data_IF_710471967937
#
_entry.id   IF_710471967937
#
_cell.length_a   1.000
_cell.length_b   1.000
_cell.length_c   1.000
_cell.angle_alpha   90.00
_cell.angle_beta   90.00
_cell.angle_gamma   90.00
#
_symmetry.space_group_name_H-M   'P 1'
#
loop_
_entity.id
_entity.type
_entity.pdbx_description
1 polymer ?
#
# COMPACT_ATOMS: atom_id res chain seq x y z
N UNK A 1 -6.51 14.65 10.39
CA UNK A 1 -6.25 13.02 10.48
C UNK A 1 -7.40 12.23 10.12
N UNK A 2 -7.06 11.48 9.56
CA UNK A 2 -7.36 10.18 9.01
C UNK A 2 -8.24 9.55 10.19
N UNK A 3 -9.60 10.08 10.39
CA UNK A 3 -10.39 9.18 11.20
C UNK A 3 -10.99 7.81 10.55
N UNK A 4 -10.33 7.18 10.07
CA UNK A 4 -10.63 5.75 9.09
C UNK A 4 -10.00 4.74 9.21
N UNK A 5 -10.40 3.46 9.45
CA UNK A 5 -9.45 2.23 9.67
C UNK A 5 -8.99 2.08 8.65
N UNK A 6 -7.31 1.57 8.57
CA UNK A 6 -6.57 1.28 7.98
C UNK A 6 -6.56 -0.56 7.96
N UNK A 7 -6.35 -1.38 7.25
CA UNK A 7 -5.86 -2.58 7.25
C UNK A 7 -4.81 -2.89 6.45
N UNK A 8 -3.59 -3.18 6.89
CA UNK A 8 -2.32 -3.57 6.02
C UNK A 8 -2.17 -5.21 6.03
N UNK A 9 -2.30 -5.79 4.66
CA UNK A 9 -2.55 -7.10 4.36
C UNK A 9 -0.81 -7.54 3.50
N UNK A 10 -0.29 -7.98 4.32
CA UNK A 10 1.12 -8.14 3.66
C UNK A 10 2.26 -7.32 4.21
N UNK A 11 2.23 -7.09 6.09
CA UNK A 11 2.85 -6.03 6.48
C UNK A 11 4.85 -6.51 6.51
N UNK A 12 4.86 -6.39 5.13
CA UNK A 12 6.17 -6.35 4.46
C UNK A 12 7.13 -4.75 5.24
N UNK A 13 8.23 -4.34 4.51
CA UNK A 13 8.97 -2.92 5.09
C UNK A 13 8.06 -1.99 4.24
N UNK A 14 7.71 -2.23 3.06
CA UNK A 14 7.01 -1.07 2.48
C UNK A 14 5.60 -0.45 3.60
N UNK A 15 4.90 -1.66 4.04
CA UNK A 15 3.53 -1.10 4.87
C UNK A 15 4.15 -0.16 6.09
N UNK A 16 5.28 -1.49 6.70
CA UNK A 16 5.68 -0.52 8.11
C UNK A 16 6.06 0.77 7.79
N UNK A 17 7.25 1.33 6.69
CA UNK A 17 7.24 2.68 6.54
C UNK A 17 5.87 3.77 5.83
N UNK A 18 4.67 2.91 5.75
CA UNK A 18 3.43 3.93 5.92
C UNK A 18 2.85 3.82 7.37
N UNK A 19 2.93 2.70 7.80
CA UNK A 19 2.41 2.71 9.13
C UNK A 19 3.45 3.82 10.25
N UNK A 20 4.78 3.85 10.04
CA UNK A 20 5.41 5.24 10.55
C UNK A 20 5.24 6.25 10.14
N UNK A 21 5.12 6.42 9.01
CA UNK A 21 4.75 7.53 8.40
C UNK A 21 3.39 8.35 8.82
N UNK A 22 2.46 7.66 8.97
CA UNK A 22 1.12 7.93 9.58
C UNK A 22 1.10 8.11 10.47
N UNK A 23 2.05 7.53 11.38
CA UNK A 23 1.74 7.96 12.95
C UNK A 23 2.64 9.16 12.77
N UNK A 24 4.19 8.92 12.06
CA UNK A 24 4.76 10.44 12.62
C UNK A 24 4.41 11.84 11.92
N UNK A 25 3.71 11.50 11.03
CA UNK A 25 2.66 12.89 10.31
C UNK A 25 1.17 13.23 11.03
N UNK A 26 0.83 12.79 12.05
CA UNK A 26 -0.07 12.04 12.98
C UNK A 26 -1.38 12.08 12.39
N UNK A 27 -1.11 11.57 10.96
CA UNK A 27 -2.46 11.52 9.92
C UNK A 27 -3.41 10.39 10.60
N UNK A 28 -2.67 9.43 10.83
CA UNK A 28 -3.80 8.50 11.95
C UNK A 28 -3.46 7.80 13.25
N UNK A 29 -4.22 7.32 14.10
CA UNK A 29 -3.84 6.85 15.29
C UNK A 29 -3.40 5.16 15.55
N UNK A 30 -3.06 4.35 16.17
CA UNK A 30 -2.19 3.44 16.58
C UNK A 30 -3.61 2.41 15.98
N UNK A 31 -4.50 3.00 16.75
CA UNK A 31 -6.12 2.03 17.59
C UNK A 31 -6.88 1.80 15.95
N UNK A 32 -6.54 2.81 14.81
CA UNK A 32 -7.52 2.99 13.68
C UNK A 32 -6.58 2.25 12.77
N UNK A 33 -5.52 1.38 12.86
CA UNK A 33 -4.45 0.42 12.03
C UNK A 33 -4.28 -1.10 12.65
N UNK A 34 -4.51 -1.79 11.62
CA UNK A 34 -4.50 -3.15 11.49
C UNK A 34 -3.61 -3.97 10.67
N UNK A 35 -2.27 -4.69 11.15
CA UNK A 35 -1.30 -5.35 10.23
C UNK A 35 -1.78 -6.94 10.24
N UNK A 36 -2.04 -7.02 8.64
CA UNK A 36 -2.55 -8.74 8.87
C UNK A 36 -1.36 -9.09 8.10
N UNK A 37 -0.98 -10.91 8.48
CA UNK A 37 0.09 -11.66 7.85
C UNK A 37 0.37 -13.00 8.21
N UNK A 38 0.77 -14.07 7.50
CA UNK A 38 0.39 -15.05 8.44
C UNK A 38 2.02 -15.32 9.26
N UNK A 39 2.89 -14.42 9.59
CA UNK A 39 4.05 -14.89 10.79
C UNK A 39 3.38 -13.55 12.10
N UNK A 40 3.98 -14.69 12.88
CA UNK A 40 3.39 -14.05 14.12
C UNK A 40 4.98 -13.27 14.95
N UNK A 41 5.91 -13.83 14.38
CA UNK A 41 6.41 -12.71 15.05
C UNK A 41 6.76 -11.27 14.70
N UNK A 42 6.41 -11.15 13.00
CA UNK A 42 6.07 -9.83 12.67
C UNK A 42 5.31 -9.55 13.03
N UNK A 43 4.22 -10.16 13.55
CA UNK A 43 2.97 -9.90 13.98
C UNK A 43 3.22 -9.05 15.47
N UNK A 44 3.83 -9.59 16.12
CA UNK A 44 4.51 -9.10 17.46
C UNK A 44 5.20 -8.10 17.56
N UNK A 45 5.82 -8.01 16.36
CA UNK A 45 7.20 -7.04 16.28
C UNK A 45 6.41 -5.57 16.28
N UNK A 46 5.50 -5.45 14.68
CA UNK A 46 5.07 -4.05 14.67
C UNK A 46 3.90 -3.72 15.96
N UNK A 47 3.18 -4.71 16.78
CA UNK A 47 2.40 -4.69 17.97
C UNK A 47 3.24 -3.84 18.84
N UNK A 48 4.53 -4.10 19.31
CA UNK A 48 5.56 -3.49 20.39
C UNK A 48 5.88 -2.58 19.97
N UNK A 49 6.41 -2.37 18.34
CA UNK A 49 7.19 -1.08 17.84
C UNK A 49 6.01 0.27 17.74
N UNK A 50 4.85 0.14 17.29
CA UNK A 50 3.78 0.73 16.91
C UNK A 50 2.49 0.94 17.75
N UNK A 51 2.09 -0.04 18.38
CA UNK A 51 1.11 -0.23 19.13
C UNK A 51 -0.33 -0.06 18.77
N UNK A 52 -0.09 -0.75 17.32
CA UNK A 52 -1.22 -0.95 15.98
C UNK A 52 -1.73 -2.49 16.66
N UNK A 53 -3.12 -3.01 16.15
CA UNK A 53 -3.47 -4.42 16.15
C UNK A 53 -3.19 -4.96 14.91
N UNK A 54 -2.89 -6.59 15.24
CA UNK A 54 -2.45 -7.06 14.28
C UNK A 54 -3.16 -8.27 14.10
N UNK A 55 -3.41 -9.12 13.64
CA UNK A 55 -3.99 -10.32 13.01
C UNK A 55 -3.46 -11.25 11.98
N UNK A 56 -3.45 -12.88 12.20
CA UNK A 56 -3.23 -13.47 11.26
C UNK A 56 -3.73 -13.57 10.38
N UNK A 57 -5.40 -13.26 10.57
CA UNK A 57 -7.00 -13.46 9.09
C UNK A 57 -6.69 -12.42 8.56
N UNK A 58 -6.38 -12.19 7.24
CA UNK A 58 -6.65 -10.95 6.31
C UNK A 58 -8.07 -10.82 6.34
N UNK A 59 -9.08 -11.87 6.21
CA UNK A 59 -10.32 -11.89 5.95
C UNK A 59 -10.94 -10.93 7.04
N UNK A 60 -10.77 -11.07 8.19
CA UNK A 60 -10.95 -10.42 9.53
C UNK A 60 -10.66 -8.89 9.01
N UNK A 61 -9.03 -8.59 8.95
CA UNK A 61 -8.72 -7.50 9.11
C UNK A 61 -9.17 -6.06 8.03
N UNK A 62 -9.53 -7.21 6.82
CA UNK A 62 -9.88 -6.44 5.29
C UNK A 62 -11.47 -6.42 5.47
N UNK A 63 -11.89 -6.90 6.33
CA UNK A 63 -13.83 -6.87 6.20
C UNK A 63 -14.41 -5.73 7.21
N UNK A 64 -13.69 -5.23 8.31
CA UNK A 64 -13.81 -4.17 9.17
C UNK A 64 -12.79 -2.67 8.53
N UNK A 65 -12.35 -2.42 7.74
CA UNK A 65 -11.22 -1.53 7.42
C UNK A 65 -12.31 -0.55 6.14
N UNK A 66 -11.91 0.52 6.46
CA UNK A 66 -12.28 1.48 5.29
C UNK A 66 -11.27 1.85 4.67
N UNK A 67 -10.04 1.37 4.75
CA UNK A 67 -9.09 1.02 3.49
C UNK A 67 -8.30 -0.01 3.78
N UNK A 68 -8.13 -0.99 2.53
CA UNK A 68 -6.88 -2.18 2.75
C UNK A 68 -6.35 -2.11 1.95
N UNK A 69 -4.90 -1.96 2.40
CA UNK A 69 -3.74 -2.02 2.03
C UNK A 69 -3.20 -3.03 1.60
N UNK A 70 -3.18 -3.28 0.11
CA UNK A 70 -2.72 -4.48 -0.19
C UNK A 70 -1.20 -4.52 -0.70
N UNK A 71 -0.22 -5.16 0.21
CA UNK A 71 1.52 -4.81 0.22
C UNK A 71 2.01 -6.20 0.37
N UNK A 72 1.54 -7.40 -0.41
CA UNK A 72 1.99 -8.73 -0.38
C UNK A 72 2.77 -8.74 -1.60
N UNK A 73 3.92 -9.40 -1.50
CA UNK A 73 4.53 -10.15 -2.99
C UNK A 73 3.76 -10.24 -3.78
N UNK A 74 4.34 -10.03 -4.96
CA UNK A 74 2.92 -10.21 -6.34
C UNK A 74 2.53 -11.15 -6.95
N UNK A 75 3.60 -12.47 -6.12
CA UNK A 75 3.12 -13.92 -6.52
C UNK A 75 2.42 -14.67 -5.32
N UNK A 76 2.36 -13.90 -3.97
CA UNK A 76 1.03 -13.96 -2.95
C UNK A 76 -0.42 -13.26 -3.53
N UNK A 77 -0.57 -12.30 -4.59
CA UNK A 77 -1.36 -11.57 -4.88
C UNK A 77 -2.83 -12.18 -4.96
N UNK A 78 -2.55 -13.32 -5.97
CA UNK A 78 -3.88 -14.62 -6.15
C UNK A 78 -4.41 -15.45 -4.86
N UNK A 79 -3.67 -15.70 -4.13
CA UNK A 79 -3.49 -16.37 -2.99
C UNK A 79 -4.40 -15.58 -1.91
N UNK A 80 -4.47 -14.30 -1.63
CA UNK A 80 -4.54 -13.31 -0.89
C UNK A 80 -5.67 -13.18 -0.96
N UNK A 81 -5.91 -12.55 -2.59
CA UNK A 81 -7.38 -12.27 -2.99
C UNK A 81 -8.33 -12.97 -2.52
N UNK A 82 -8.08 -14.48 -2.87
CA UNK A 82 -8.64 -15.40 -2.94
C UNK A 82 -9.04 -15.37 -1.28
N UNK A 83 -8.62 -15.27 -0.03
CA UNK A 83 -8.83 -14.99 0.99
C UNK A 83 -9.98 -14.28 1.69
N UNK A 84 -9.42 -13.00 1.06
CA UNK A 84 -9.95 -12.10 1.77
C UNK A 84 -11.24 -12.42 1.12
N UNK A 85 -12.13 -11.91 1.85
CA UNK A 85 -13.81 -12.17 1.29
C UNK A 85 -14.41 -10.75 2.76
N UNK A 86 -15.43 -10.76 2.07
CA UNK A 86 -16.22 -9.26 2.90
C UNK A 86 -15.58 -8.34 3.06
N UNK A 87 -14.93 -7.28 2.09
CA UNK A 87 -14.62 -5.84 1.92
C UNK A 87 -15.78 -5.49 1.88
N UNK A 88 -15.59 -4.28 2.55
CA UNK A 88 -16.90 -3.18 2.87
C UNK A 88 -16.99 -2.34 1.35
N UNK A 89 -18.58 -2.69 0.12
CA UNK A 89 -18.44 -1.96 -1.03
C UNK A 89 -18.02 -0.71 -0.60
N UNK A 90 -18.55 0.35 -0.01
CA UNK A 90 -17.25 1.80 0.58
C UNK A 90 -16.62 1.77 1.03
N UNK A 91 -15.45 0.51 1.14
CA UNK A 91 -13.99 0.40 1.39
C UNK A 91 -12.85 0.80 0.35
N UNK A 92 -11.82 1.66 0.71
CA UNK A 92 -11.22 1.61 -0.68
C UNK A 92 -9.87 0.54 -0.59
N UNK A 93 -9.71 -0.02 -1.86
CA UNK A 93 -8.43 -0.66 -2.00
C UNK A 93 -7.34 -0.16 -2.65
N UNK A 94 -6.24 -0.12 -1.63
CA UNK A 94 -4.91 0.55 -1.87
C UNK A 94 -3.67 -0.47 -2.53
N UNK A 95 -3.65 -0.75 -3.50
CA UNK A 95 -1.88 -1.62 -3.86
C UNK A 95 -0.94 -0.88 -3.96
N UNK A 96 -0.20 -1.32 -3.40
CA UNK A 96 1.36 -1.15 -3.34
C UNK A 96 2.38 -2.08 -4.28
N UNK A 97 1.63 -2.61 -4.92
CA UNK A 97 2.24 -4.24 -5.52
C UNK A 97 2.52 -4.10 -7.15
N UNK A 98 3.91 -4.09 -7.15
CA UNK A 98 4.71 -4.21 -8.79
C UNK A 98 3.63 -5.29 -9.56
N UNK A 99 3.66 -4.48 -10.38
CA UNK A 99 2.77 -5.90 -12.17
C UNK A 99 1.47 -5.93 -11.34
N UNK A 100 0.87 -5.32 -10.51
CA UNK A 100 -0.95 -5.61 -10.55
C UNK A 100 -1.57 -4.37 -10.73
N UNK A 101 -1.62 -4.87 -11.73
CA UNK A 101 -2.83 -3.64 -12.42
C UNK A 101 -4.23 -3.59 -12.04
N UNK A 102 -4.89 -2.34 -11.93
CA UNK A 102 -6.07 -1.81 -11.28
C UNK A 102 -7.45 -3.56 -11.65
N UNK A 103 -7.50 -4.11 -13.30
CA UNK A 103 -8.44 -4.50 -13.63
C UNK A 103 -8.15 -6.26 -13.03
N UNK A 104 -6.80 -6.34 -12.47
CA UNK A 104 -6.88 -7.86 -11.78
C UNK A 104 -6.74 -7.51 -10.51
N UNK A 105 -6.90 -6.48 -9.91
CA UNK A 105 -7.06 -6.35 -8.66
C UNK A 105 -9.06 -6.65 -8.48
N UNK A 106 -9.40 -5.36 -9.11
CA UNK A 106 -10.79 -5.12 -8.57
C UNK A 106 -11.25 -6.56 -9.49
N UNK A 107 -10.99 -7.22 -10.29
CA UNK A 107 -11.93 -8.32 -10.82
C UNK A 107 -11.39 -9.70 -9.63
N UNK A 108 -10.25 -9.69 -8.96
CA UNK A 108 -9.92 -10.76 -8.31
C UNK A 108 -10.51 -10.54 -6.68
N UNK A 109 -10.52 -9.02 -6.09
CA UNK A 109 -11.36 -9.03 -4.84
C UNK A 109 -12.92 -9.13 -4.92
N UNK A 110 -13.43 -8.75 -6.46
CA UNK A 110 -14.90 -8.56 -6.46
C UNK A 110 -15.53 -6.91 -6.47
N UNK A 111 -14.39 -6.04 -6.13
CA UNK A 111 -14.41 -4.85 -5.68
C UNK A 111 -14.10 -3.89 -6.75
N UNK A 112 -14.80 -2.55 -6.71
CA UNK A 112 -14.59 -0.95 -7.79
C UNK A 112 -13.54 -0.44 -7.38
N UNK A 113 -13.39 0.32 -6.44
CA UNK A 113 -12.62 1.28 -5.96
C UNK A 113 -11.35 1.05 -5.65
N UNK A 114 -10.58 0.78 -6.22
CA UNK A 114 -8.96 0.67 -6.58
C UNK A 114 -7.89 1.48 -6.46
N UNK A 115 -7.53 1.41 -5.68
CA UNK A 115 -6.05 2.56 -6.18
C UNK A 115 -5.08 1.61 -6.43
N UNK A 116 -4.46 1.94 -7.51
CA UNK A 116 -2.67 1.20 -7.70
C UNK A 116 -1.66 2.15 -7.43
N UNK A 117 -0.59 2.25 -6.53
CA UNK A 117 0.53 3.27 -6.76
C UNK A 117 1.72 2.24 -6.51
N UNK A 118 2.97 3.08 -6.83
CA UNK A 118 4.22 2.89 -7.39
C UNK A 118 5.01 3.20 -6.26
N UNK A 119 5.55 3.37 -4.93
CA UNK A 119 6.69 3.74 -3.99
C UNK A 119 7.64 2.97 -4.27
N UNK A 120 9.01 4.47 -4.39
CA UNK A 120 10.03 4.00 -4.44
C UNK A 120 10.85 3.68 -3.17
N UNK A 121 12.21 3.23 -3.41
CA UNK A 121 12.74 3.17 -1.81
C UNK A 121 13.06 4.14 -0.83
N UNK A 122 13.52 4.97 -1.09
CA UNK A 122 13.56 6.15 -0.64
C UNK A 122 11.95 6.45 0.54
N UNK A 123 11.11 5.54 0.22
CA UNK A 123 9.92 5.87 0.67
C UNK A 123 10.01 5.13 2.13
N UNK A 124 10.94 4.45 2.03
CA UNK A 124 10.61 3.85 3.93
C UNK A 124 11.29 4.88 4.94
N UNK A 125 12.08 5.74 4.55
CA UNK A 125 12.16 7.16 5.23
C UNK A 125 11.53 8.13 4.91
N UNK A 126 10.73 8.01 4.28
CA UNK A 126 9.97 9.18 3.95
C UNK A 126 10.39 10.49 3.16
N UNK A 127 10.79 9.69 2.24
CA UNK A 127 11.64 10.66 1.31
C UNK A 127 11.49 10.71 -0.02
N UNK A 128 10.72 9.21 -0.79
CA UNK A 128 10.02 8.31 -1.75
C UNK A 128 9.04 9.87 -2.35
N UNK A 129 9.22 9.19 -3.30
CA UNK A 129 8.24 9.49 -4.65
C UNK A 129 7.03 8.23 -4.86
N UNK A 130 5.75 8.83 -4.73
CA UNK A 130 4.62 7.68 -5.21
C UNK A 130 4.04 7.84 -6.41
N UNK A 131 4.23 7.13 -7.77
CA UNK A 131 3.36 7.65 -8.63
C UNK A 131 2.25 6.97 -8.44
N UNK A 132 0.55 7.27 -8.64
CA UNK A 132 -0.61 6.30 -8.18
C UNK A 132 -1.88 6.90 -9.42
N UNK A 133 -2.39 5.98 -9.51
CA UNK A 133 -3.82 6.08 -9.94
C UNK A 133 -5.06 5.11 -9.58
N UNK A 134 -5.75 5.78 -9.89
CA UNK A 134 -7.43 4.83 -9.31
C UNK A 134 -8.10 4.44 -10.97
N UNK A 135 -8.94 3.60 -10.37
CA UNK A 135 -10.47 3.77 -11.51
C UNK A 135 -11.22 4.32 -10.76
N UNK A 136 -12.09 4.64 -12.25
CA UNK A 136 -13.12 5.55 -12.33
C UNK A 136 -14.21 5.67 -10.46
N UNK A 137 -14.54 4.31 -10.29
CA UNK A 137 -15.14 4.38 -8.94
C UNK A 137 -14.70 4.99 -7.90
N UNK A 138 -13.52 5.30 -7.70
CA UNK A 138 -13.25 6.05 -6.79
C UNK A 138 -13.70 7.17 -6.18
N UNK A 139 -14.15 7.46 -5.18
CA UNK A 139 -14.69 8.97 -4.61
C UNK A 139 -13.31 9.72 -5.10
N UNK A 140 -13.94 11.26 -4.67
CA UNK A 140 -12.77 12.73 -4.30
C UNK A 140 -12.69 12.00 -2.64
N UNK A 141 -13.32 12.02 -1.88
CA UNK A 141 -13.10 11.42 -0.61
C UNK A 141 -12.16 10.39 -0.52
N UNK A 142 -12.09 9.23 -1.27
CA UNK A 142 -11.10 8.03 -1.14
C UNK A 142 -9.96 8.40 -2.03
N UNK A 143 -10.21 9.47 -2.94
CA UNK A 143 -8.74 10.26 -3.46
C UNK A 143 -7.57 10.57 -2.22
N UNK A 144 -8.84 11.44 -1.60
CA UNK A 144 -7.67 12.43 -0.85
C UNK A 144 -7.79 11.35 0.34
N UNK A 145 -8.21 10.74 0.74
CA UNK A 145 -7.67 9.55 1.35
C UNK A 145 -5.60 8.68 1.05
N UNK A 146 -6.14 8.25 -0.14
CA UNK A 146 -5.01 7.47 -1.00
C UNK A 146 -3.98 8.60 -0.80
N UNK A 147 -4.39 9.45 -1.39
CA UNK A 147 -3.30 10.99 -1.28
C UNK A 147 -2.50 11.01 0.57
N UNK A 148 -3.35 11.26 1.34
CA UNK A 148 -2.72 11.07 2.25
C UNK A 148 -2.07 10.27 3.09
N UNK A 149 -2.74 9.06 2.22
CA UNK A 149 -1.93 7.68 3.14
C UNK A 149 -0.82 7.50 2.34
N UNK A 150 -0.35 7.77 0.91
CA UNK A 150 0.91 7.80 0.12
C UNK A 150 1.71 8.65 0.47
N UNK A 151 1.23 9.92 0.60
CA UNK A 151 2.04 11.29 1.05
C UNK A 151 2.76 11.06 2.60
N UNK A 152 2.38 9.96 3.50
CA UNK A 152 3.41 9.18 4.49
C UNK A 152 4.52 8.98 4.25
N UNK A 153 4.78 8.41 3.15
CA UNK A 153 5.97 7.77 2.61
C UNK A 153 6.93 9.21 1.74
N UNK A 154 6.56 10.51 0.84
CA UNK A 154 7.09 11.67 0.83
C UNK A 154 6.06 12.09 -0.13
N UNK A 155 6.85 12.39 -1.68
CA UNK A 155 5.91 13.10 -2.60
C UNK A 155 4.70 12.23 -3.08
N UNK A 156 3.48 12.15 -3.82
CA UNK A 156 2.92 11.35 -4.30
C UNK A 156 2.73 12.33 -5.22
N UNK A 157 2.37 11.49 -6.70
CA UNK A 157 2.24 12.33 -7.71
C UNK A 157 1.12 11.45 -8.57
N UNK A 158 -0.17 11.87 -8.90
CA UNK A 158 -1.36 11.21 -9.24
C UNK A 158 -1.17 11.15 -10.73
N UNK A 159 -1.33 10.31 -11.55
CA UNK A 159 -1.55 10.20 -13.17
C UNK A 159 -2.86 9.43 -13.93
N UNK A 160 -3.50 9.92 -14.70
CA UNK A 160 -4.62 9.39 -15.21
C UNK A 160 -4.25 8.35 -16.07
N UNK A 161 -3.48 7.91 -16.63
CA UNK A 161 -3.15 6.48 -17.11
C UNK A 161 -2.19 5.80 -16.33
N UNK A 162 -2.94 4.65 -16.53
CA UNK A 162 -2.17 3.39 -15.42
C UNK A 162 -0.80 3.04 -15.99
N UNK A 163 -0.63 2.93 -17.45
CA UNK A 163 0.75 2.67 -17.94
C UNK A 163 1.95 3.22 -17.63
N UNK A 164 1.80 5.14 -17.02
CA UNK A 164 3.41 5.29 -16.30
C UNK A 164 3.90 4.74 -15.24
N UNK A 165 2.82 3.84 -14.53
CA UNK A 165 3.24 3.17 -13.40
C UNK A 165 3.99 1.91 -13.34
N UNK A 166 4.07 1.47 -15.04
CA UNK A 166 4.89 0.47 -15.52
C UNK A 166 5.79 1.56 -15.64
N UNK A 167 6.12 2.30 -16.69
CA UNK A 167 7.12 3.14 -16.73
C UNK A 167 7.88 3.44 -15.36
N UNK A 168 7.30 3.97 -14.44
CA UNK A 168 8.32 4.14 -13.11
C UNK A 168 8.76 3.44 -12.22
N UNK A 169 8.29 1.90 -12.39
CA UNK A 169 8.56 0.51 -12.23
C UNK A 169 9.94 0.29 -12.88
N UNK A 170 9.82 -0.06 -14.32
CA UNK A 170 11.45 -0.13 -14.98
C UNK A 170 12.59 0.97 -15.05
N UNK A 171 12.09 2.36 -14.43
CA UNK A 171 12.74 3.76 -14.02
C UNK A 171 13.29 3.12 -12.56
N UNK A 172 12.70 2.75 -11.67
CA UNK A 172 13.10 2.98 -10.36
C UNK A 172 14.09 0.78 -10.29
N UNK A 173 12.99 -0.10 -10.89
CA UNK A 173 14.20 -0.99 -11.11
C UNK A 173 15.42 -1.33 -11.53
N UNK A 174 15.95 0.15 -12.68
CA UNK A 174 16.97 0.03 -13.38
C UNK A 174 18.14 1.39 -12.53
N UNK A 175 17.75 1.45 -11.74
CA UNK A 175 18.85 2.57 -11.45
C UNK A 175 19.86 2.80 -10.72
N UNK A 176 19.91 1.40 -9.88
CA UNK A 176 21.07 0.96 -8.98
C UNK A 176 22.22 0.23 -9.97
N UNK A 177 22.07 0.09 -11.71
CA UNK A 177 23.11 -0.67 -12.29
C UNK A 177 23.57 0.59 -13.51
N UNK A 178 22.95 1.90 -13.46
CA UNK A 178 23.75 2.88 -14.02
C UNK A 178 25.18 3.54 -13.41
N UNK A 179 25.68 3.44 -11.86
CA UNK A 179 26.46 4.16 -11.72
C UNK A 179 27.50 3.86 -11.30
N UNK A 180 28.11 2.49 -11.63
CA UNK A 180 29.49 2.24 -11.34
C UNK A 180 30.42 2.05 -13.19
N UNK A 181 30.12 2.94 -13.94
CA UNK A 181 31.21 3.10 -14.87
C UNK A 181 31.89 4.70 -14.87
N UNK A 182 32.82 4.71 -13.66
CA UNK A 182 33.70 6.03 -14.14
C UNK A 182 35.15 5.43 -14.97
N UNK A 183 34.84 6.09 -16.15
CA UNK A 183 36.21 6.00 -16.74
C UNK A 183 37.11 6.50 -15.84
N UNK A 184 38.47 5.51 -15.80
CA UNK A 184 39.34 5.54 -15.45
C UNK A 184 40.74 6.19 -16.32
N UNK A 185 40.77 7.97 -15.76
CA UNK A 185 41.73 8.47 -16.49
C UNK A 185 43.23 7.64 -15.99
#
# INVERSE_FOLDING_TARGET
>A
MLNKKIAFIGPGVMAEAMIAGLLRKKLSKPENMIASGPREERAADLKQKYNIHTSLDNASAASHADVVVLSVKPQRLTEVMKAIKGIRPDALVLSIIAGANIKKISTGLKHKSVVRSMPNTPGQIGEGITVWTSSKEVTEEQQEMARAILGALGEEVFVEDESYLDMATALSGSGPHMSSSSPKL
#
